data_IF_978479421134
#
_entry.id   IF_978479421134
#
_cell.length_a   1.000
_cell.length_b   1.000
_cell.length_c   1.000
_cell.angle_alpha   90.00
_cell.angle_beta   90.00
_cell.angle_gamma   90.00
#
_symmetry.space_group_name_H-M   'P 1'
#
loop_
_entity.id
_entity.type
_entity.pdbx_description
1 polymer ?
#
# COMPACT_ATOMS: atom_id res chain seq x y z
N UNK A 1 67.38 -45.50 -1.41
CA UNK A 1 67.16 -44.47 -0.69
C UNK A 1 66.56 -43.28 -1.40
N UNK A 2 65.33 -42.27 -1.83
CA UNK A 2 64.59 -42.13 -0.86
C UNK A 2 63.26 -41.17 -1.95
N UNK A 3 62.33 -41.22 -0.84
CA UNK A 3 60.80 -41.42 -1.72
C UNK A 3 60.19 -39.91 -2.47
N UNK A 4 59.36 -40.01 -3.51
CA UNK A 4 58.48 -39.15 -3.78
C UNK A 4 57.59 -38.23 -2.62
N UNK A 5 56.94 -36.84 -2.90
CA UNK A 5 55.90 -36.93 -3.59
C UNK A 5 55.46 -35.90 -4.13
N UNK A 6 54.57 -35.62 -5.63
CA UNK A 6 53.75 -34.96 -6.26
C UNK A 6 52.86 -33.82 -5.27
N UNK A 7 52.44 -32.63 -5.71
CA UNK A 7 51.56 -32.08 -4.99
C UNK A 7 50.78 -31.91 -6.58
N UNK A 8 49.73 -31.82 -7.28
CA UNK A 8 48.99 -30.98 -7.67
C UNK A 8 48.09 -29.82 -7.04
N UNK A 9 47.66 -28.74 -7.46
CA UNK A 9 46.66 -28.22 -8.07
C UNK A 9 46.13 -27.32 -8.82
N UNK A 10 45.13 -27.25 -9.43
CA UNK A 10 44.22 -26.71 -9.91
C UNK A 10 44.34 -24.97 -9.86
N UNK A 11 44.28 -24.35 -11.49
CA UNK A 11 43.44 -23.33 -12.08
C UNK A 11 42.29 -22.57 -10.67
N UNK A 12 42.21 -21.81 -10.51
CA UNK A 12 41.29 -20.59 -10.17
C UNK A 12 41.32 -19.60 -11.01
N UNK A 13 40.76 -19.76 -11.77
CA UNK A 13 39.46 -18.74 -12.84
C UNK A 13 38.71 -17.95 -12.20
N UNK A 14 39.30 -16.80 -11.66
CA UNK A 14 38.45 -16.18 -10.99
C UNK A 14 37.44 -15.50 -11.96
N UNK A 15 36.22 -16.46 -11.88
CA UNK A 15 34.61 -16.02 -12.86
C UNK A 15 34.53 -14.69 -11.20
N UNK A 16 34.87 -13.67 -12.24
CA UNK A 16 33.99 -12.44 -11.98
C UNK A 16 32.10 -12.23 -11.63
N UNK A 17 32.07 -13.31 -10.91
CA UNK A 17 30.18 -13.45 -11.05
C UNK A 17 30.01 -11.84 -9.99
N UNK A 18 29.67 -10.96 -11.17
CA UNK A 18 28.69 -10.23 -10.66
C UNK A 18 27.62 -10.68 -9.48
N UNK A 19 28.10 -10.23 -8.55
CA UNK A 19 26.78 -10.58 -7.15
C UNK A 19 25.48 -9.86 -7.85
N UNK A 20 24.76 -10.50 -8.56
CA UNK A 20 23.28 -9.85 -8.73
C UNK A 20 23.22 -9.75 -7.37
N UNK A 21 22.36 -9.03 -6.56
CA UNK A 21 21.83 -9.31 -5.37
C UNK A 21 20.84 -10.56 -5.90
N UNK A 22 21.06 -11.71 -4.81
CA UNK A 22 20.18 -12.12 -4.59
C UNK A 22 18.31 -11.29 -4.68
N UNK A 23 16.98 -11.80 -5.00
CA UNK A 23 16.23 -11.74 -5.36
C UNK A 23 15.14 -11.77 -4.11
N UNK A 24 15.34 -10.19 -3.11
CA UNK A 24 14.85 -9.90 -1.78
C UNK A 24 13.47 -10.84 -1.69
N UNK A 25 13.45 -11.61 -0.70
CA UNK A 25 12.78 -12.64 -0.49
C UNK A 25 10.78 -12.32 -0.46
N UNK A 26 10.41 -11.85 -2.24
CA UNK A 26 9.30 -11.84 -2.36
C UNK A 26 7.89 -11.75 -1.94
N UNK A 27 7.95 -13.26 -1.06
CA UNK A 27 7.07 -14.06 -0.71
C UNK A 27 6.87 -13.12 0.81
N UNK A 28 7.70 -12.46 1.48
CA UNK A 28 8.28 -11.82 3.04
C UNK A 28 7.54 -10.51 2.53
N UNK A 29 7.50 -9.69 1.75
CA UNK A 29 7.24 -8.46 1.43
C UNK A 29 5.26 -8.93 1.18
N UNK A 30 5.03 -9.70 0.07
CA UNK A 30 3.43 -9.47 0.13
C UNK A 30 3.18 -9.77 1.22
N UNK A 31 3.62 -10.78 2.37
CA UNK A 31 3.06 -11.16 3.76
C UNK A 31 2.66 -9.61 4.45
N UNK A 32 4.02 -9.08 4.34
CA UNK A 32 4.09 -7.38 4.71
C UNK A 32 3.16 -6.73 4.76
N UNK A 33 2.81 -6.44 3.09
CA UNK A 33 1.55 -5.62 2.62
C UNK A 33 0.07 -6.14 2.90
N UNK A 34 -0.01 -7.08 3.59
CA UNK A 34 -1.50 -7.91 3.54
C UNK A 34 -2.04 -6.65 4.94
N UNK A 35 -3.15 -6.28 5.22
CA UNK A 35 -3.82 -6.00 6.14
C UNK A 35 -4.56 -4.60 5.86
N UNK A 36 -4.69 -3.66 6.69
CA UNK A 36 -6.15 -2.80 6.80
C UNK A 36 -5.12 -1.39 6.98
N UNK A 37 -4.94 -0.65 5.50
CA UNK A 37 -4.38 0.23 5.75
C UNK A 37 -4.98 1.76 5.18
N UNK A 38 -4.85 2.82 5.59
CA UNK A 38 -5.07 4.75 5.10
C UNK A 38 -3.99 5.04 4.73
N UNK A 39 -4.84 6.24 3.65
CA UNK A 39 -3.87 7.21 3.41
C UNK A 39 -4.71 8.85 3.81
N UNK A 40 -4.08 10.13 4.12
CA UNK A 40 -4.69 10.90 4.03
C UNK A 40 -3.61 11.80 3.01
N UNK A 41 -4.08 12.53 2.46
CA UNK A 41 -3.67 14.11 2.07
C UNK A 41 -4.76 15.00 1.85
N UNK A 42 -5.20 16.02 1.69
CA UNK A 42 -5.51 17.46 1.37
C UNK A 42 -5.96 17.64 0.25
N UNK A 43 -5.28 16.85 -0.84
CA UNK A 43 -5.60 17.19 -2.51
C UNK A 43 -6.82 15.90 -2.31
N UNK A 44 -6.56 14.70 -2.36
CA UNK A 44 -6.73 13.61 -2.40
C UNK A 44 -8.08 12.91 -1.47
N UNK A 45 -7.79 13.47 -0.45
CA UNK A 45 -9.00 13.36 1.15
C UNK A 45 -8.11 11.97 1.85
N UNK A 46 -9.69 11.16 2.17
CA UNK A 46 -9.28 10.02 2.96
C UNK A 46 -9.76 8.80 2.07
N UNK A 47 -8.72 8.14 2.47
CA UNK A 47 -8.33 6.57 1.32
C UNK A 47 -8.53 5.48 2.21
N UNK A 48 -9.31 4.24 2.28
CA UNK A 48 -9.07 2.81 2.83
C UNK A 48 -8.91 2.19 1.87
N UNK A 49 -7.97 1.22 2.19
CA UNK A 49 -7.46 0.06 1.60
C UNK A 49 -7.25 -1.11 2.37
N UNK A 50 -8.00 -2.40 2.48
CA UNK A 50 -8.22 -3.86 2.73
C UNK A 50 -7.41 -4.66 1.85
N UNK A 51 -6.28 -4.83 1.95
CA UNK A 51 -5.17 -5.72 1.09
C UNK A 51 -4.75 -7.42 1.51
N UNK A 52 -5.40 -8.30 0.62
CA UNK A 52 -5.31 -9.29 1.11
C UNK A 52 -3.77 -9.96 0.22
N UNK A 53 -4.47 -11.47 -0.10
CA UNK A 53 -3.24 -12.29 -0.87
C UNK A 53 -3.68 -12.32 -2.67
N UNK A 54 -4.58 -11.54 -2.38
CA UNK A 54 -5.11 -11.63 -4.33
C UNK A 54 -5.42 -9.88 -4.56
N UNK A 55 -6.23 -9.52 -4.31
CA UNK A 55 -6.72 -8.45 -3.65
C UNK A 55 -6.21 -6.73 -2.94
N UNK A 56 -6.67 -5.91 -4.09
CA UNK A 56 -6.56 -4.59 -2.97
C UNK A 56 -7.90 -4.31 -3.03
N UNK A 57 -8.71 -3.87 -1.86
CA UNK A 57 -9.95 -3.59 -2.21
C UNK A 57 -9.90 -2.36 -1.30
N UNK A 58 -10.27 -0.70 -2.02
CA UNK A 58 -10.09 0.36 -2.21
C UNK A 58 -11.36 0.88 -1.38
N UNK A 59 -11.41 2.08 -1.11
CA UNK A 59 -12.41 2.91 -1.09
C UNK A 59 -12.07 4.06 -0.93
N UNK A 60 -12.87 5.42 -1.34
CA UNK A 60 -12.50 6.64 -1.18
C UNK A 60 -13.87 6.98 -1.50
N UNK A 61 -14.59 8.64 -0.74
CA UNK A 61 -15.77 8.86 -1.05
C UNK A 61 -15.75 9.43 -2.76
N UNK A 62 -14.64 10.04 -3.16
CA UNK A 62 -15.08 10.59 -4.46
C UNK A 62 -14.71 9.73 -5.62
N UNK A 63 -14.19 8.67 -5.16
CA UNK A 63 -14.01 7.02 -6.56
C UNK A 63 -15.27 6.32 -5.90
N UNK A 64 -15.39 6.28 -5.07
CA UNK A 64 -16.43 4.76 -4.47
C UNK A 64 -15.31 4.01 -4.11
N UNK A 65 -15.94 2.33 -4.49
CA UNK A 65 -15.40 1.35 -3.61
C UNK A 65 -14.73 0.64 -5.16
N UNK A 66 -13.71 0.04 -5.13
CA UNK A 66 -13.08 -0.73 -6.02
C UNK A 66 -12.28 -1.63 -5.83
N UNK A 67 -12.17 -3.22 -6.24
CA UNK A 67 -11.38 -4.13 -5.79
C UNK A 67 -9.72 -4.20 -7.71
N UNK A 68 -8.93 -4.58 -6.90
CA UNK A 68 -7.73 -4.82 -8.10
C UNK A 68 -6.89 -5.74 -7.81
N UNK A 69 -6.53 -6.67 -8.73
CA UNK A 69 -6.15 -7.94 -8.25
C UNK A 69 -4.68 -7.32 -8.52
N UNK A 70 -3.46 -7.84 -7.62
CA UNK A 70 -2.19 -7.62 -7.27
C UNK A 70 -1.28 -8.78 -7.32
N UNK A 71 0.11 -8.10 -7.84
CA UNK A 71 0.77 -9.31 -7.69
C UNK A 71 2.77 -8.55 -6.89
N UNK A 72 3.13 -8.77 -6.43
CA UNK A 72 4.71 -8.36 -6.00
C UNK A 72 5.58 -9.03 -6.82
N UNK A 73 6.31 -8.27 -7.47
CA UNK A 73 7.57 -8.58 -8.01
C UNK A 73 8.99 -7.65 -8.04
N UNK A 74 9.54 -8.02 -7.92
CA UNK A 74 11.09 -7.47 -7.41
C UNK A 74 10.77 -6.23 -6.40
N UNK A 75 10.55 -6.56 -5.11
CA UNK A 75 9.77 -5.62 -4.80
C UNK A 75 8.84 -4.45 -4.94
N UNK A 76 8.44 -4.28 -6.47
CA UNK A 76 7.20 -3.89 -6.59
C UNK A 76 5.93 -4.58 -6.76
N UNK A 77 5.27 -3.11 -6.19
CA UNK A 77 3.57 -3.67 -6.88
C UNK A 77 2.82 -3.59 -7.93
N UNK A 78 2.56 -4.75 -9.10
CA UNK A 78 1.63 -4.39 -10.02
C UNK A 78 0.50 -4.92 -10.11
N UNK A 79 -0.27 -3.93 -10.62
CA UNK A 79 -1.89 -4.91 -10.92
C UNK A 79 -1.92 -5.70 -12.21
N UNK A 80 -2.90 -6.49 -12.10
CA UNK A 80 -3.00 -7.11 -13.37
C UNK A 80 -4.04 -6.43 -14.22
N UNK A 81 -4.53 -5.58 -14.02
CA UNK A 81 -5.70 -5.46 -14.51
C UNK A 81 -5.21 -3.74 -15.97
N UNK A 82 -3.98 -3.24 -15.45
CA UNK A 82 -3.44 -2.65 -15.91
C UNK A 82 -1.80 -2.29 -16.04
N UNK A 83 -0.99 -1.19 -16.61
CA UNK A 83 0.00 -1.10 -16.80
C UNK A 83 1.10 -0.33 -15.47
N UNK A 84 0.04 -0.13 -14.27
CA UNK A 84 0.68 0.69 -13.16
C UNK A 84 1.44 -0.07 -12.47
N UNK A 85 2.52 -0.23 -11.85
CA UNK A 85 3.64 -0.61 -10.97
C UNK A 85 4.27 -0.13 -10.43
N UNK A 86 4.26 0.20 -8.84
CA UNK A 86 4.62 1.29 -7.74
C UNK A 86 5.44 -0.01 -6.93
N UNK A 87 7.39 0.51 -7.12
CA UNK A 87 8.42 0.10 -5.82
C UNK A 87 7.82 0.70 -4.70
N UNK A 88 7.94 -0.66 -3.62
CA UNK A 88 7.49 -0.84 -2.37
C UNK A 88 9.10 -0.40 -1.73
N UNK A 89 8.52 0.83 -0.34
CA UNK A 89 9.69 0.82 0.41
C UNK A 89 9.14 0.84 2.43
N UNK A 90 9.34 -0.17 2.43
CA UNK A 90 8.88 0.00 4.13
C UNK A 90 9.28 0.61 5.28
N UNK A 91 8.51 1.34 6.13
CA UNK A 91 8.40 1.98 7.15
C UNK A 91 8.18 1.90 8.52
N UNK A 92 8.39 0.21 8.87
CA UNK A 92 7.81 0.00 10.18
C UNK A 92 6.39 -0.02 9.60
N UNK A 93 5.26 1.15 10.52
CA UNK A 93 3.94 1.14 10.33
C UNK A 93 3.62 1.76 9.01
N UNK A 94 4.51 2.30 7.94
CA UNK A 94 4.15 2.95 6.83
C UNK A 94 4.95 2.51 5.22
N UNK A 95 4.05 2.38 4.58
CA UNK A 95 4.90 1.68 3.16
C UNK A 95 4.66 2.77 2.41
N UNK A 96 5.77 3.40 1.69
CA UNK A 96 5.63 4.15 0.49
C UNK A 96 5.56 3.18 -0.60
N UNK A 97 5.54 4.00 -1.93
CA UNK A 97 5.24 3.79 -3.54
C UNK A 97 5.30 4.98 -3.80
N UNK A 98 5.84 4.07 -4.68
CA UNK A 98 6.86 5.45 -5.72
C UNK A 98 6.36 4.53 -7.04
N UNK A 99 4.98 5.07 -7.99
CA UNK A 99 4.47 4.24 -9.30
C UNK A 99 5.78 4.55 -10.61
N UNK A 100 5.06 4.15 -11.38
CA UNK A 100 5.69 3.69 -12.53
C UNK A 100 5.76 5.36 -13.35
N UNK A 101 3.88 6.03 -12.99
CA UNK A 101 3.25 7.15 -13.41
C UNK A 101 3.93 8.54 -12.98
N UNK A 102 5.01 8.47 -11.84
CA UNK A 102 5.51 9.62 -10.93
C UNK A 102 4.28 10.23 -9.68
N UNK A 103 3.43 8.69 -9.36
CA UNK A 103 2.80 9.20 -8.13
C UNK A 103 3.25 8.53 -6.96
N UNK A 104 3.57 9.33 -6.16
CA UNK A 104 3.60 8.92 -4.82
C UNK A 104 2.94 8.74 -4.10
N UNK A 105 2.74 7.38 -3.17
CA UNK A 105 1.45 7.85 -1.95
C UNK A 105 1.91 6.87 -0.86
N UNK A 106 1.98 7.09 0.53
CA UNK A 106 2.24 6.25 1.54
C UNK A 106 1.10 6.23 2.14
N UNK A 107 1.44 4.82 2.49
CA UNK A 107 -0.11 4.26 3.06
C UNK A 107 0.49 3.75 4.43
N UNK A 108 -0.05 3.89 5.61
CA UNK A 108 -0.59 3.75 7.16
C UNK A 108 -0.76 2.59 7.21
N UNK A 109 -0.27 1.47 8.13
CA UNK A 109 -0.99 0.79 8.38
C UNK A 109 -1.97 0.85 9.62
N UNK A 110 -3.26 0.69 9.84
CA UNK A 110 -4.40 0.84 10.14
C UNK A 110 -4.45 0.06 11.61
N UNK A 111 -4.02 1.09 12.80
CA UNK A 111 -3.85 0.25 13.89
C UNK A 111 -4.87 0.29 14.65
N UNK A 112 -5.37 -0.62 15.38
CA UNK A 112 -6.51 -1.14 15.71
C UNK A 112 -6.89 0.69 16.66
N UNK A 113 -7.90 1.48 15.88
CA UNK A 113 -8.72 2.58 17.11
C UNK A 113 -9.92 2.04 17.83
N UNK A 114 -10.16 2.89 18.39
CA UNK A 114 -11.62 3.05 19.29
C UNK A 114 -12.73 2.65 18.05
N UNK A 115 -12.33 3.40 16.80
CA UNK A 115 -13.52 2.87 15.16
C UNK A 115 -12.85 1.95 14.27
N UNK A 116 -13.35 0.45 14.67
CA UNK A 116 -12.75 -0.78 14.06
C UNK A 116 -12.88 -0.18 12.03
N UNK A 117 -12.08 -0.53 11.69
CA UNK A 117 -11.69 -0.92 10.00
C UNK A 117 -12.07 -1.79 9.67
N UNK A 118 -13.47 -2.06 9.37
CA UNK A 118 -13.78 -3.27 8.94
C UNK A 118 -13.33 -3.55 7.63
N UNK A 119 -13.83 -4.62 7.08
CA UNK A 119 -13.07 -5.16 5.52
C UNK A 119 -14.60 -4.38 4.78
N UNK A 120 -13.61 -3.94 3.52
CA UNK A 120 -15.01 -2.82 2.72
C UNK A 120 -15.68 -3.93 2.18
N UNK A 121 -17.01 -3.56 2.95
CA UNK A 121 -17.91 -4.61 2.00
C UNK A 121 -18.58 -4.22 0.36
N UNK A 122 -19.05 -5.20 0.06
CA UNK A 122 -19.59 -4.66 -1.85
C UNK A 122 -20.82 -4.19 -1.28
N UNK A 123 -20.91 -2.77 -2.26
CA UNK A 123 -21.85 -1.95 -2.71
C UNK A 123 -23.09 -2.35 -2.51
N UNK A 124 -23.24 -3.33 -3.12
CA UNK A 124 -24.92 -4.02 -3.10
C UNK A 124 -25.34 -4.41 -1.84
N UNK A 125 -24.26 -5.16 -1.23
CA UNK A 125 -24.58 -5.50 0.48
C UNK A 125 -24.84 -4.05 1.21
N UNK A 126 -26.06 -3.40 1.11
CA UNK A 126 -26.73 -2.22 1.31
C UNK A 126 -26.23 -2.12 2.77
N UNK A 127 -26.72 -2.87 4.09
CA UNK A 127 -26.83 -2.60 5.35
C UNK A 127 -25.22 -2.79 5.52
N UNK A 128 -24.43 -3.49 5.70
CA UNK A 128 -22.72 -3.59 6.05
C UNK A 128 -21.98 -2.90 4.94
N UNK A 129 -22.89 -2.25 3.93
CA UNK A 129 -21.91 -1.02 3.34
C UNK A 129 -22.23 0.57 3.75
N UNK A 130 -23.56 0.52 4.36
CA UNK A 130 -24.00 1.97 5.13
C UNK A 130 -23.41 2.04 6.47
N UNK A 131 -23.06 0.81 7.16
CA UNK A 131 -22.82 0.69 8.05
C UNK A 131 -21.02 0.71 8.34
N UNK A 132 -20.14 0.77 7.21
CA UNK A 132 -18.96 0.54 7.22
C UNK A 132 -18.97 2.18 6.84
N UNK A 133 -19.67 3.03 5.61
CA UNK A 133 -19.48 4.69 5.57
C UNK A 133 -19.39 5.40 6.89
N UNK A 134 -20.54 4.94 7.90
CA UNK A 134 -20.69 5.90 8.76
C UNK A 134 -19.41 5.99 9.81
N UNK A 135 -18.67 4.67 9.84
CA UNK A 135 -17.61 4.27 10.33
C UNK A 135 -16.24 5.10 9.44
N UNK A 136 -16.23 5.47 8.15
CA UNK A 136 -15.53 6.08 7.60
C UNK A 136 -15.37 7.20 7.43
N UNK A 137 -16.85 7.77 7.69
CA UNK A 137 -17.14 9.54 7.80
C UNK A 137 -16.39 9.84 9.16
N UNK A 138 -16.27 8.84 10.35
CA UNK A 138 -15.99 9.80 11.75
C UNK A 138 -14.22 9.48 11.50
N UNK A 139 -13.62 8.36 10.79
CA UNK A 139 -12.19 8.37 10.27
C UNK A 139 -11.46 10.28 9.72
N UNK A 140 -13.16 9.59 8.45
CA UNK A 140 -12.45 11.08 7.44
C UNK A 140 -11.90 12.60 8.13
N UNK A 141 -13.25 12.58 9.34
CA UNK A 141 -13.37 13.85 10.25
C UNK A 141 -12.32 13.71 10.72
N UNK A 142 -11.54 12.81 11.48
CA UNK A 142 -10.66 12.65 12.38
C UNK A 142 -9.73 13.05 11.83
N UNK A 143 -9.21 12.70 10.78
CA UNK A 143 -8.03 13.37 9.92
C UNK A 143 -7.70 14.41 9.27
N UNK A 144 -9.35 15.10 9.18
CA UNK A 144 -9.04 16.38 8.58
C UNK A 144 -9.17 17.11 9.68
N UNK A 145 -9.39 16.99 10.95
CA UNK A 145 -9.54 17.61 12.85
C UNK A 145 -7.71 17.73 13.00
N UNK A 146 -6.84 16.33 12.65
CA UNK A 146 -5.72 16.44 12.94
C UNK A 146 -4.71 17.49 12.17
N UNK A 147 -5.56 17.32 10.52
CA UNK A 147 -4.84 18.54 9.81
C UNK A 147 -5.04 19.94 10.30
N UNK A 148 -6.26 20.01 11.12
CA UNK A 148 -6.61 21.40 11.84
C UNK A 148 -7.68 21.92 11.07
N UNK A 149 -8.54 21.10 10.09
CA UNK A 149 -9.12 21.31 9.05
C UNK A 149 -10.70 20.97 9.94
N UNK A 150 -11.35 21.64 10.69
CA UNK A 150 -12.70 21.36 11.07
C UNK A 150 -14.08 21.22 10.12
N UNK A 151 -14.09 20.04 9.57
CA UNK A 151 -15.19 19.72 8.47
C UNK A 151 -16.32 19.12 9.71
N UNK A 152 -17.45 19.81 9.17
CA UNK A 152 -18.71 19.36 9.99
C UNK A 152 -19.21 17.65 9.02
N UNK A 153 -19.27 17.10 9.94
CA UNK A 153 -20.11 15.54 9.46
C UNK A 153 -20.64 15.70 7.67
N UNK A 154 -20.80 15.27 6.55
CA UNK A 154 -21.05 15.30 5.56
C UNK A 154 -22.17 15.63 5.61
N UNK A 155 -23.16 16.50 4.96
CA UNK A 155 -24.73 16.68 4.54
C UNK A 155 -24.13 17.13 2.61
N UNK A 156 -22.87 16.54 2.37
CA UNK A 156 -22.71 16.63 0.75
C UNK A 156 -22.04 18.29 0.37
N UNK A 157 -21.58 19.06 0.90
CA UNK A 157 -20.92 20.38 0.18
C UNK A 157 -19.85 20.58 0.63
N UNK A 158 -19.22 20.37 1.61
CA UNK A 158 -17.79 20.98 2.39
C UNK A 158 -16.90 20.80 1.53
N UNK A 159 -16.80 19.39 0.70
CA UNK A 159 -15.40 18.78 0.16
C UNK A 159 -15.28 19.84 -1.58
N UNK A 160 -16.28 20.27 -1.54
CA UNK A 160 -16.37 21.39 -2.51
C UNK A 160 -15.63 22.60 -2.36
N UNK A 161 -16.33 22.88 -0.90
CA UNK A 161 -15.89 24.56 -0.18
C UNK A 161 -14.46 24.55 -0.39
N UNK A 162 -13.66 23.18 0.12
CA UNK A 162 -12.63 23.09 0.59
C UNK A 162 -11.63 23.58 -0.43
N UNK A 163 -12.22 22.50 -2.09
CA UNK A 163 -11.20 22.81 -3.27
C UNK A 163 -11.26 24.20 -3.72
N UNK A 164 -12.39 24.75 -3.48
CA UNK A 164 -12.53 26.72 -3.96
C UNK A 164 -11.76 26.99 -3.22
N UNK A 165 -10.99 27.10 -2.01
CA UNK A 165 -10.26 27.71 -1.58
C UNK A 165 -8.86 27.93 -1.93
N UNK A 166 -8.57 27.11 -3.38
CA UNK A 166 -7.10 26.66 -3.26
C UNK A 166 -6.44 27.34 -4.14
N UNK A 167 -7.43 28.24 -5.38
CA UNK A 167 -7.80 28.82 -6.11
C UNK A 167 -7.36 30.58 -5.73
#
# INVERSE_FOLDING_TARGET
MRSIPYFLVFFIFALSACHSPNPKNIEGNKKILIGKWHRFSIANGYSEFDIDSQYIVFYNQKVGRFDLPYKIENDSLKYLTNQYAAKITYYGDSVLFEGNDSTEATLYRFKESRLPFKTIPEVKDSLSFASYIAGFDKRLTQEFEKAGIKISTPEEPVYEELLKKRE
#
